data_IF_260252842593
#
_entry.id   IF_260252842593
#
_cell.length_a   1.000
_cell.length_b   1.000
_cell.length_c   1.000
_cell.angle_alpha   90.00
_cell.angle_beta   90.00
_cell.angle_gamma   90.00
#
_symmetry.space_group_name_H-M   'P 1'
#
loop_
_entity.id
_entity.type
_entity.pdbx_description
1 polymer ?
#
# COMPACT_ATOMS: atom_id res chain seq x y z
N UNK A 1 8.27 27.25 -5.61
CA UNK A 1 7.49 26.16 -6.00
C UNK A 1 7.89 25.58 -6.93
N UNK A 2 7.70 24.01 -6.53
CA UNK A 2 8.55 23.28 -8.30
C UNK A 2 7.55 23.70 -9.17
N UNK A 3 8.15 22.58 -10.61
CA UNK A 3 7.53 22.54 -11.70
C UNK A 3 5.90 22.07 -11.75
N UNK A 4 5.09 21.32 -10.50
CA UNK A 4 4.08 21.01 -10.62
C UNK A 4 3.56 21.98 -10.17
N UNK A 5 3.79 23.70 -9.88
CA UNK A 5 3.42 24.38 -9.33
C UNK A 5 2.92 24.32 -7.53
N UNK A 6 3.54 23.63 -7.13
CA UNK A 6 3.16 23.42 -5.26
C UNK A 6 4.30 23.85 -4.87
N UNK A 7 3.94 23.82 -3.35
CA UNK A 7 5.41 24.09 -2.43
C UNK A 7 4.60 23.48 -1.06
N UNK A 8 5.26 23.31 -0.04
CA UNK A 8 5.11 22.69 1.34
C UNK A 8 5.97 24.05 2.46
N UNK A 9 5.47 23.64 3.66
CA UNK A 9 5.67 24.57 4.38
C UNK A 9 6.62 23.26 5.69
N UNK A 10 7.55 23.88 5.68
CA UNK A 10 8.87 22.59 6.55
C UNK A 10 8.04 22.37 8.21
N UNK A 11 7.75 21.22 8.04
CA UNK A 11 7.62 20.43 9.36
C UNK A 11 5.84 20.38 9.42
N UNK A 12 5.05 20.82 8.49
CA UNK A 12 3.47 20.58 8.46
C UNK A 12 3.27 19.44 6.66
N UNK A 13 2.09 19.27 7.06
CA UNK A 13 1.41 19.07 6.21
C UNK A 13 0.38 19.96 5.45
N UNK A 14 0.77 21.00 5.47
CA UNK A 14 0.30 21.95 5.22
C UNK A 14 0.88 22.06 3.13
N UNK A 15 -0.42 22.22 1.90
CA UNK A 15 0.57 22.58 1.35
C UNK A 15 -0.54 23.71 0.22
N UNK A 16 0.85 24.73 0.03
CA UNK A 16 0.18 25.67 -0.95
C UNK A 16 0.49 25.28 -2.82
N UNK A 17 -0.58 25.29 -3.39
CA UNK A 17 -0.66 25.23 -4.92
C UNK A 17 -1.13 26.88 -5.43
N UNK A 18 -0.22 27.51 -6.33
CA UNK A 18 -0.29 28.72 -7.61
C UNK A 18 -0.93 28.48 -8.52
N UNK A 19 -1.66 29.06 -9.09
CA UNK A 19 -2.59 29.22 -10.07
C UNK A 19 -1.87 30.76 -10.66
N UNK A 20 -1.36 30.39 -12.01
CA UNK A 20 -0.76 31.29 -13.09
C UNK A 20 -1.64 31.91 -14.07
N UNK A 21 -1.22 32.98 -14.74
CA UNK A 21 -1.91 32.97 -16.19
C UNK A 21 -1.10 33.02 -17.09
N UNK A 22 -1.22 32.78 -18.45
CA UNK A 22 -0.87 32.84 -19.68
C UNK A 22 1.07 32.73 -19.83
N UNK A 23 1.10 34.49 -19.13
CA UNK A 23 2.42 34.82 -18.85
C UNK A 23 3.37 34.22 -17.44
N UNK A 24 2.77 33.45 -16.40
CA UNK A 24 3.43 32.61 -15.99
C UNK A 24 3.74 33.32 -14.70
N UNK A 25 2.99 34.28 -14.61
CA UNK A 25 2.77 35.11 -13.56
C UNK A 25 1.74 34.67 -12.22
N UNK A 26 1.85 34.43 -10.85
CA UNK A 26 0.50 34.35 -10.09
C UNK A 26 -0.13 35.09 -10.02
N UNK A 27 -1.69 34.22 -10.15
CA UNK A 27 -2.84 35.33 -10.12
C UNK A 27 -3.75 34.35 -8.88
N UNK A 28 -3.11 33.33 -7.96
CA UNK A 28 -4.35 33.25 -7.20
C UNK A 28 -3.62 31.74 -6.44
N UNK A 29 -3.62 31.73 -5.63
CA UNK A 29 -2.82 30.63 -4.17
C UNK A 29 -4.11 29.74 -3.97
N UNK A 30 -4.28 28.58 -3.71
CA UNK A 30 -4.96 27.52 -3.14
C UNK A 30 -3.92 27.24 -2.29
N UNK A 31 -4.52 27.27 -0.37
CA UNK A 31 -3.81 26.27 0.37
C UNK A 31 -4.53 25.76 1.17
N UNK A 32 -4.19 24.17 1.06
CA UNK A 32 -4.45 23.26 1.56
C UNK A 32 -3.86 23.26 3.06
N UNK A 33 -4.50 22.89 4.11
CA UNK A 33 -4.47 22.48 5.72
C UNK A 33 -4.72 21.25 5.79
N UNK A 34 -3.22 20.28 5.93
CA UNK A 34 -3.21 19.06 6.56
C UNK A 34 -3.02 18.99 8.15
N UNK A 35 -3.63 17.92 8.22
CA UNK A 35 -3.62 17.48 9.90
C UNK A 35 -3.05 16.37 9.68
N UNK A 36 -2.15 16.04 11.17
CA UNK A 36 -1.70 14.13 11.42
C UNK A 36 -3.29 13.89 12.33
N UNK A 37 -3.64 12.61 12.27
CA UNK A 37 -4.28 12.15 12.45
C UNK A 37 -3.88 10.55 13.47
N UNK A 38 -3.96 10.65 14.28
CA UNK A 38 -3.38 9.53 15.11
C UNK A 38 -4.35 8.51 15.62
N UNK A 39 -4.43 6.82 16.04
CA UNK A 39 -5.09 5.77 16.26
C UNK A 39 -5.56 5.08 15.17
N UNK A 40 -5.61 5.48 13.75
CA UNK A 40 -6.13 4.43 12.82
C UNK A 40 -5.07 3.05 12.70
N UNK A 41 -3.93 3.60 12.64
CA UNK A 41 -3.37 2.18 13.11
C UNK A 41 -3.61 0.93 14.26
N UNK A 42 -4.24 1.48 14.92
CA UNK A 42 -4.34 -0.07 15.72
C UNK A 42 -5.20 -1.25 15.21
N UNK A 43 -6.03 -0.80 14.15
CA UNK A 43 -6.72 -1.60 13.58
C UNK A 43 -5.76 -2.62 12.50
N UNK A 44 -4.66 -2.23 12.79
CA UNK A 44 -3.10 -3.32 11.89
C UNK A 44 -1.96 -3.16 12.54
N UNK A 45 -1.78 -2.42 13.34
CA UNK A 45 -0.66 -2.50 14.64
C UNK A 45 0.03 -3.92 14.63
N UNK A 46 -0.56 -4.72 15.23
CA UNK A 46 -0.31 -6.29 15.38
C UNK A 46 0.87 -6.83 13.81
N UNK A 47 -0.32 -6.34 12.81
CA UNK A 47 0.00 -7.08 11.11
C UNK A 47 1.37 -6.58 11.08
N UNK A 48 1.52 -4.86 10.78
CA UNK A 48 2.60 -4.00 11.09
C UNK A 48 3.84 -4.59 11.61
N UNK A 49 3.78 -4.80 12.83
CA UNK A 49 4.60 -5.32 13.77
C UNK A 49 5.66 -6.92 13.54
N UNK A 50 4.40 -7.41 12.73
CA UNK A 50 4.99 -8.98 12.73
C UNK A 50 6.12 -9.34 11.56
N UNK A 51 6.49 -7.90 10.84
CA UNK A 51 8.06 -8.19 9.82
C UNK A 51 7.12 -8.62 8.52
N UNK A 52 5.95 -8.77 8.05
CA UNK A 52 5.13 -9.49 7.10
C UNK A 52 4.84 -8.06 5.92
N UNK A 53 5.13 -8.40 4.96
CA UNK A 53 4.77 -7.38 3.96
C UNK A 53 3.82 -7.28 3.77
N UNK A 54 2.71 -5.38 3.84
CA UNK A 54 1.45 -5.65 3.83
C UNK A 54 1.18 -4.21 2.96
N UNK A 55 0.04 -4.64 2.36
CA UNK A 55 -0.32 -3.93 1.25
C UNK A 55 -1.77 -3.38 1.86
N UNK A 56 -1.93 -1.85 1.55
CA UNK A 56 -2.91 -0.93 2.16
C UNK A 56 -4.00 -0.50 1.11
N UNK A 57 -5.21 -1.19 0.89
CA UNK A 57 -6.07 -1.07 0.09
C UNK A 57 -6.99 0.28 0.26
N UNK A 58 -7.98 0.65 -1.00
CA UNK A 58 -8.92 1.68 -0.62
C UNK A 58 -9.31 2.72 -1.08
N UNK A 59 -10.57 3.73 -0.80
CA UNK A 59 -11.04 4.52 -1.77
C UNK A 59 -10.17 5.75 -1.66
N UNK A 60 -9.97 6.53 -2.68
CA UNK A 60 -9.55 7.74 -2.19
C UNK A 60 -10.12 8.88 -0.99
N UNK A 61 -8.86 9.03 -0.21
CA UNK A 61 -9.54 9.60 1.00
C UNK A 61 -10.19 8.77 2.39
N UNK A 62 -10.68 7.87 1.94
CA UNK A 62 -10.72 6.79 3.29
C UNK A 62 -9.37 6.69 4.65
N UNK A 63 -8.10 7.37 4.37
CA UNK A 63 -7.27 7.25 4.92
C UNK A 63 -5.97 6.89 4.94
N UNK A 64 -5.61 6.21 3.89
CA UNK A 64 -4.35 5.15 3.40
C UNK A 64 -3.23 5.69 3.68
N UNK A 65 -2.94 7.22 3.54
CA UNK A 65 -2.30 8.04 3.74
C UNK A 65 -1.72 8.43 5.04
N UNK A 66 -2.92 8.31 5.95
CA UNK A 66 -2.83 8.68 7.60
C UNK A 66 -2.25 6.95 8.19
N UNK A 67 -2.73 6.12 7.57
CA UNK A 67 -2.50 4.84 8.15
C UNK A 67 -0.79 4.69 7.84
N UNK A 68 -0.41 4.83 6.59
CA UNK A 68 1.27 4.94 5.85
C UNK A 68 2.14 5.29 7.19
N UNK A 69 1.47 7.07 7.44
CA UNK A 69 2.19 7.72 8.19
C UNK A 69 2.74 7.54 9.80
N UNK A 70 0.88 7.05 10.35
CA UNK A 70 1.56 6.03 11.67
C UNK A 70 1.99 4.95 12.03
N UNK A 71 2.14 4.19 10.24
CA UNK A 71 2.85 2.75 10.64
C UNK A 71 4.18 3.49 10.74
N UNK A 72 4.85 4.36 9.80
CA UNK A 72 6.36 4.77 9.34
C UNK A 72 6.84 5.25 10.70
N UNK A 73 5.92 5.89 11.93
CA UNK A 73 6.61 6.45 13.06
C UNK A 73 6.15 5.22 14.29
N UNK A 74 5.28 4.25 14.06
CA UNK A 74 5.25 3.11 15.15
C UNK A 74 6.38 2.59 14.96
N UNK A 75 6.36 2.12 14.14
CA UNK A 75 8.10 1.40 13.75
C UNK A 75 8.99 1.90 13.82
N UNK A 76 9.55 2.99 13.38
CA UNK A 76 10.80 3.79 13.79
C UNK A 76 10.76 3.87 15.43
N UNK A 77 9.52 4.13 16.25
CA UNK A 77 10.13 5.27 17.02
C UNK A 77 9.54 4.28 18.31
N UNK A 78 8.51 2.91 18.26
CA UNK A 78 8.35 2.44 19.02
C UNK A 78 8.34 0.88 18.86
N UNK A 79 8.73 0.29 17.83
CA UNK A 79 9.80 -0.95 17.49
C UNK A 79 11.10 -0.83 17.32
N UNK A 80 11.60 0.26 16.59
CA UNK A 80 12.76 0.87 16.64
C UNK A 80 13.59 0.56 15.76
N UNK A 81 12.89 -0.03 14.21
CA UNK A 81 13.34 -0.20 13.32
C UNK A 81 13.54 1.15 12.44
N UNK A 82 15.14 0.61 11.74
CA UNK A 82 15.40 1.34 10.26
C UNK A 82 14.35 1.45 9.07
N UNK A 83 13.11 2.80 9.44
CA UNK A 83 12.68 2.47 8.41
C UNK A 83 12.70 3.86 7.62
N UNK A 84 12.59 4.12 6.45
CA UNK A 84 12.35 4.95 4.88
C UNK A 84 11.02 4.78 4.37
N UNK A 85 10.92 5.91 4.31
CA UNK A 85 9.15 6.51 3.68
C UNK A 85 9.70 6.75 2.07
N UNK A 86 9.23 6.14 1.50
CA UNK A 86 9.32 6.98 0.20
C UNK A 86 8.28 7.87 -0.58
N UNK A 87 8.19 9.13 -0.59
CA UNK A 87 7.08 9.97 -0.85
C UNK A 87 6.80 10.70 -1.83
N UNK A 88 6.49 9.78 -3.02
CA UNK A 88 6.19 10.62 -4.02
C UNK A 88 4.93 11.42 -4.13
N UNK A 89 4.10 11.54 -3.82
CA UNK A 89 2.94 12.62 -3.68
C UNK A 89 3.47 13.69 -2.80
N UNK A 90 4.13 13.52 -1.71
CA UNK A 90 5.09 14.71 -0.44
C UNK A 90 3.38 14.77 0.46
N UNK A 91 2.60 13.35 0.69
CA UNK A 91 0.93 13.41 1.77
C UNK A 91 1.90 13.00 2.67
N UNK A 92 2.93 11.51 2.71
CA UNK A 92 2.94 10.99 4.29
C UNK A 92 3.53 12.10 5.32
N UNK A 93 4.95 12.57 4.77
CA UNK A 93 5.60 13.71 5.61
C UNK A 93 5.72 15.15 5.25
N UNK A 94 4.85 15.38 4.24
CA UNK A 94 4.73 17.11 3.63
C UNK A 94 5.66 17.32 2.86
N UNK A 95 5.58 18.00 2.28
CA UNK A 95 5.95 18.93 0.54
C UNK A 95 7.50 19.77 1.35
N UNK A 96 7.54 19.98 2.08
CA UNK A 96 9.04 20.68 2.51
C UNK A 96 9.99 20.48 2.50
N UNK A 97 11.12 20.61 3.33
CA UNK A 97 12.48 20.23 3.01
C UNK A 97 12.21 19.19 4.15
N UNK A 98 11.95 19.78 5.52
CA UNK A 98 12.01 19.17 6.65
C UNK A 98 10.65 18.42 6.63
N UNK A 99 10.58 16.92 7.08
CA UNK A 99 9.72 16.27 7.01
C UNK A 99 8.87 16.33 8.44
N UNK A 100 7.65 15.98 8.69
CA UNK A 100 6.27 16.49 9.41
C UNK A 100 6.58 15.34 10.37
N UNK A 101 6.93 15.44 11.59
CA UNK A 101 7.25 15.20 12.85
C UNK A 101 6.32 14.07 12.98
N UNK A 102 4.62 13.84 12.67
CA UNK A 102 4.37 12.96 12.68
C UNK A 102 4.64 11.56 11.62
N UNK A 103 6.14 10.92 11.42
CA UNK A 103 6.37 10.15 10.76
C UNK A 103 7.63 9.68 12.20
N UNK A 104 8.02 10.45 13.33
CA UNK A 104 8.73 10.00 13.76
C UNK A 104 10.40 9.98 13.68
N UNK A 105 10.80 9.00 13.82
CA UNK A 105 12.25 9.20 13.44
C UNK A 105 12.41 8.00 12.24
N UNK A 106 11.39 7.80 11.68
CA UNK A 106 11.56 7.51 10.07
C UNK A 106 12.09 8.88 8.95
N UNK A 107 12.88 8.01 7.82
CA UNK A 107 14.07 8.67 7.43
C UNK A 107 12.96 9.01 5.86
N UNK A 108 12.52 10.47 5.34
CA UNK A 108 11.86 10.54 4.09
C UNK A 108 13.02 10.25 2.73
N UNK A 109 12.74 9.81 1.76
CA UNK A 109 13.34 10.31 0.87
C UNK A 109 11.99 11.28 -0.14
N UNK A 110 12.02 11.76 -1.07
CA UNK A 110 11.34 12.44 -1.75
C UNK A 110 11.65 11.85 -3.15
N UNK A 111 10.47 12.02 -4.26
CA UNK A 111 10.86 11.74 -5.48
C UNK A 111 10.34 13.22 -6.07
N UNK A 112 11.47 12.97 -7.05
CA UNK A 112 11.51 14.21 -8.05
C UNK A 112 10.97 14.42 -8.74
N UNK A 113 10.06 13.25 -9.80
CA UNK A 113 9.04 12.63 -10.49
C UNK A 113 8.53 11.18 -9.99
N UNK A 114 7.00 11.80 -10.15
CA UNK A 114 6.52 10.27 -10.61
C UNK A 114 6.87 9.22 -11.14
N UNK A 115 7.04 9.22 -12.13
CA UNK A 115 7.99 8.22 -12.99
C UNK A 115 9.54 7.83 -12.60
N UNK A 116 9.89 8.30 -11.64
CA UNK A 116 11.69 7.86 -10.79
C UNK A 116 11.04 7.19 -9.47
N UNK A 117 9.86 6.68 -8.92
CA UNK A 117 9.58 6.25 -7.86
C UNK A 117 10.26 5.22 -7.85
N UNK A 118 10.15 4.00 -8.71
CA UNK A 118 11.44 3.09 -8.66
C UNK A 118 12.25 2.91 -8.29
N UNK A 119 13.26 3.75 -8.97
CA UNK A 119 14.84 4.33 -8.71
C UNK A 119 15.02 4.54 -6.82
N UNK A 120 14.28 5.39 -6.56
CA UNK A 120 13.85 5.67 -5.18
C UNK A 120 13.93 4.56 -4.31
N UNK A 121 12.63 4.14 -4.67
CA UNK A 121 12.61 2.56 -3.64
C UNK A 121 13.60 1.61 -3.61
N UNK A 122 14.53 1.52 -4.59
CA UNK A 122 16.07 0.66 -4.89
C UNK A 122 17.29 1.20 -4.32
N UNK A 123 17.09 2.56 -4.60
CA UNK A 123 18.51 3.26 -3.98
C UNK A 123 18.06 3.79 -2.21
N UNK A 124 16.65 3.66 -1.55
CA UNK A 124 16.40 3.48 -0.23
C UNK A 124 16.77 2.24 0.07
N UNK A 125 17.05 1.21 -0.57
CA UNK A 125 17.25 -0.13 0.19
C UNK A 125 18.77 -0.40 0.03
N UNK A 126 19.20 -0.04 -1.43
CA UNK A 126 20.96 0.09 -1.44
C UNK A 126 21.49 1.01 -0.51
N UNK A 127 21.22 2.11 -0.29
CA UNK A 127 21.88 3.23 0.30
C UNK A 127 22.21 3.22 1.34
N UNK A 128 20.70 2.58 2.03
CA UNK A 128 20.10 3.36 3.34
C UNK A 128 19.65 2.09 4.46
N UNK A 129 19.96 0.58 4.02
CA UNK A 129 19.68 -0.19 4.53
C UNK A 129 18.65 -0.28 5.58
N UNK A 130 16.97 0.18 5.24
CA UNK A 130 16.04 -0.13 6.17
C UNK A 130 16.24 -1.77 6.69
N UNK A 131 14.92 -1.43 7.66
CA UNK A 131 14.61 -3.00 8.05
C UNK A 131 12.92 -2.77 7.51
N UNK A 132 12.43 -1.58 7.33
CA UNK A 132 11.29 -1.63 6.80
C UNK A 132 11.22 -0.42 5.41
N UNK A 133 10.79 -0.53 4.00
CA UNK A 133 10.35 0.46 3.73
C UNK A 133 9.00 1.03 3.30
N UNK A 134 8.10 1.87 3.83
CA UNK A 134 7.03 2.56 3.50
C UNK A 134 7.05 3.33 2.42
N UNK A 135 6.01 2.97 1.33
CA UNK A 135 5.90 3.55 0.02
C UNK A 135 4.47 4.04 -0.31
N UNK A 136 4.44 5.42 -0.56
CA UNK A 136 3.08 6.16 -0.91
C UNK A 136 2.76 5.09 -2.42
N UNK A 137 1.75 5.23 -2.60
CA UNK A 137 0.73 4.88 -3.92
C UNK A 137 1.65 4.31 -5.59
N UNK A 138 1.64 3.11 -5.11
CA UNK A 138 2.17 2.11 -6.37
C UNK A 138 1.28 2.22 -7.56
N UNK A 139 1.70 2.26 -8.29
CA UNK A 139 0.97 2.69 -10.16
C UNK A 139 1.31 1.77 -10.84
N UNK A 140 2.53 1.23 -10.95
CA UNK A 140 3.28 0.91 -11.99
C UNK A 140 3.96 -0.35 -12.47
N UNK A 141 4.21 -0.80 -13.24
CA UNK A 141 4.49 -2.15 -13.34
C UNK A 141 5.95 -1.86 -12.74
N UNK A 142 7.15 -1.26 -12.97
CA UNK A 142 8.42 -0.76 -12.88
C UNK A 142 8.49 -0.77 -11.08
N UNK A 143 7.59 0.06 -10.48
CA UNK A 143 7.38 -0.24 -8.68
C UNK A 143 6.95 -1.46 -8.43
N UNK A 144 6.27 -2.12 -9.09
CA UNK A 144 6.15 -3.52 -8.95
C UNK A 144 7.13 -4.52 -8.70
N UNK A 145 7.65 -4.17 -10.08
CA UNK A 145 9.22 -5.30 -9.91
C UNK A 145 10.08 -4.58 -8.63
N UNK A 146 10.27 -3.82 -8.39
CA UNK A 146 11.04 -2.56 -7.44
C UNK A 146 10.89 -3.50 -6.37
N UNK A 147 9.50 -3.54 -5.82
CA UNK A 147 8.61 -3.94 -4.64
C UNK A 147 9.18 -4.97 -4.65
N UNK A 148 9.01 -6.32 -5.62
CA UNK A 148 9.55 -7.54 -5.33
C UNK A 148 11.20 -7.74 -5.25
N UNK A 149 12.02 -6.99 -6.07
CA UNK A 149 13.35 -7.38 -5.56
C UNK A 149 13.74 -6.73 -4.24
N UNK A 150 12.78 -5.93 -3.78
CA UNK A 150 13.22 -5.22 -2.06
C UNK A 150 12.64 -6.32 -1.44
N UNK A 151 11.59 -7.41 -1.65
CA UNK A 151 11.00 -8.20 -0.76
C UNK A 151 11.71 -9.51 -0.60
N UNK A 152 12.36 -9.80 -1.93
CA UNK A 152 13.23 -10.92 -2.05
C UNK A 152 14.74 -10.37 -1.15
N UNK A 153 14.82 -9.43 -0.66
CA UNK A 153 16.79 -8.79 -0.25
C UNK A 153 16.10 -9.20 1.35
N UNK A 154 14.58 -9.75 1.63
CA UNK A 154 14.03 -9.48 3.23
C UNK A 154 13.78 -8.13 4.14
N UNK A 155 13.67 -7.32 2.72
CA UNK A 155 13.45 -5.63 3.90
C UNK A 155 11.15 -5.47 3.61
N UNK A 156 10.64 -5.28 4.70
CA UNK A 156 9.70 -5.56 5.10
C UNK A 156 9.09 -4.40 4.39
N UNK A 157 8.11 -4.13 3.40
CA UNK A 157 6.93 -3.25 2.72
C UNK A 157 5.88 -3.31 3.60
N UNK A 158 5.31 -1.84 3.40
CA UNK A 158 3.75 -1.19 4.01
C UNK A 158 3.60 -0.20 2.55
N UNK A 159 3.21 -0.98 1.99
CA UNK A 159 2.60 0.16 0.96
C UNK A 159 1.17 0.39 0.33
N UNK A 160 0.74 1.41 -0.22
CA UNK A 160 -0.79 1.77 -0.80
C UNK A 160 -0.67 1.74 -2.48
N UNK A 161 -1.95 1.02 -2.98
CA UNK A 161 -1.79 0.76 -4.42
C UNK A 161 -3.19 1.44 -4.77
N UNK A 162 -3.21 1.48 -5.88
CA UNK A 162 -4.64 1.53 -6.76
C UNK A 162 -5.67 0.50 -6.84
N UNK A 163 -6.81 0.74 -6.22
CA UNK A 163 -7.42 -0.49 -6.10
C UNK A 163 -8.73 -0.44 -4.84
N UNK A 164 -9.47 -1.05 -4.31
CA UNK A 164 -10.34 -0.67 -3.05
C UNK A 164 -10.50 -2.15 -2.27
N UNK A 165 -9.98 -3.47 -3.22
CA UNK A 165 -10.13 -4.65 -2.91
C UNK A 165 -8.85 -5.47 -3.55
N UNK A 166 -8.47 -6.63 -3.28
CA UNK A 166 -7.89 -7.90 -3.36
C UNK A 166 -8.14 -8.56 -4.82
N UNK A 167 -9.41 -8.57 -5.06
CA UNK A 167 -9.73 -8.34 -5.89
C UNK A 167 -9.99 -7.26 -7.53
N UNK A 168 -9.71 -6.31 -7.14
CA UNK A 168 -9.53 -5.11 -8.36
C UNK A 168 -7.94 -5.23 -8.11
N UNK A 169 -7.21 -5.44 -7.41
CA UNK A 169 -5.59 -5.71 -7.75
C UNK A 169 -4.74 -6.68 -8.85
N UNK A 170 -5.90 -7.90 -8.39
CA UNK A 170 -6.10 -9.24 -9.02
C UNK A 170 -6.04 -8.92 -10.42
N UNK A 171 -7.34 -8.23 -10.73
CA UNK A 171 -8.06 -7.76 -12.21
C UNK A 171 -6.92 -6.95 -12.97
N UNK A 172 -5.80 -5.81 -12.33
CA UNK A 172 -5.15 -5.02 -12.83
C UNK A 172 -4.15 -5.66 -13.24
N UNK A 173 -3.83 -6.03 -14.61
CA UNK A 173 -2.59 -6.41 -15.15
C UNK A 173 -1.09 -5.93 -14.74
N UNK A 174 -1.22 -4.55 -14.42
CA UNK A 174 0.09 -3.67 -13.83
C UNK A 174 0.13 -4.15 -12.17
N UNK A 175 -0.80 -4.62 -11.39
CA UNK A 175 -0.34 -4.61 -10.02
C UNK A 175 -0.50 -5.90 -9.37
N UNK A 176 -1.32 -6.68 -10.64
CA UNK A 176 -1.51 -8.23 -9.91
C UNK A 176 -0.34 -9.04 -9.64
N UNK A 177 1.14 -8.87 -10.05
CA UNK A 177 2.14 -9.50 -9.78
C UNK A 177 2.55 -8.95 -8.54
N UNK A 178 1.86 -7.96 -7.84
CA UNK A 178 2.47 -7.91 -6.07
C UNK A 178 1.48 -8.69 -5.38
N UNK A 179 0.53 -9.60 -6.07
CA UNK A 179 -0.47 -10.50 -5.28
C UNK A 179 -0.21 -11.65 -5.59
N UNK A 180 0.95 -12.23 -6.40
CA UNK A 180 1.28 -13.18 -7.31
C UNK A 180 0.96 -13.78 -8.18
N UNK A 181 0.08 -12.42 -8.84
CA UNK A 181 -0.34 -12.61 -10.68
C UNK A 181 -0.83 -13.34 -10.75
N UNK A 182 -1.76 -13.90 -12.25
CA UNK A 182 -2.63 -15.25 -12.76
C UNK A 182 -1.60 -15.84 -13.67
N UNK A 183 -2.06 -16.82 -14.44
CA UNK A 183 -1.57 -17.51 -15.70
C UNK A 183 -2.28 -18.81 -16.13
N UNK A 184 -2.89 -19.17 -16.73
CA UNK A 184 -3.37 -19.91 -17.85
C UNK A 184 -2.69 -21.44 -17.67
N UNK A 185 -2.97 -22.38 -17.10
CA UNK A 185 -2.17 -23.50 -17.16
C UNK A 185 -3.47 -24.70 -17.91
N UNK A 186 -2.81 -25.15 -18.94
CA UNK A 186 -3.57 -26.48 -19.32
C UNK A 186 -3.40 -27.78 -19.00
N UNK A 187 -3.91 -28.40 -17.95
CA UNK A 187 -3.88 -29.83 -17.51
C UNK A 187 -3.81 -30.56 -18.39
N UNK A 188 -3.27 -31.84 -18.37
CA UNK A 188 -3.14 -32.93 -18.83
C UNK A 188 -4.94 -33.80 -18.51
N UNK A 189 -5.16 -34.77 -19.21
CA UNK A 189 -6.34 -35.51 -18.92
C UNK A 189 -7.11 -35.88 -17.71
N UNK A 190 -5.75 -37.00 -17.26
CA UNK A 190 -5.61 -37.36 -16.08
C UNK A 190 -5.65 -36.55 -14.63
N UNK A 191 -5.00 -35.17 -14.88
CA UNK A 191 -4.88 -34.27 -13.78
C UNK A 191 -6.26 -33.47 -13.67
N UNK A 192 -6.79 -33.22 -14.64
CA UNK A 192 -7.92 -32.42 -15.02
C UNK A 192 -9.54 -33.13 -14.57
N UNK A 193 -9.45 -34.49 -14.52
CA UNK A 193 -10.28 -35.50 -14.00
C UNK A 193 -10.00 -36.03 -12.43
N UNK A 194 -8.67 -35.86 -12.00
CA UNK A 194 -8.62 -36.48 -10.65
C UNK A 194 -9.02 -34.72 -9.98
N UNK A 195 -8.96 -33.15 -10.41
CA UNK A 195 -8.95 -32.13 -9.99
C UNK A 195 -10.67 -31.86 -10.11
N UNK A 196 -11.02 -32.69 -11.06
CA UNK A 196 -12.59 -32.23 -11.19
C UNK A 196 -13.05 -30.94 -12.03
N UNK A 197 -12.25 -30.53 -12.84
CA UNK A 197 -11.96 -29.13 -13.64
C UNK A 197 -12.14 -29.33 -15.04
N UNK A 198 -11.92 -28.23 -15.68
CA UNK A 198 -11.87 -27.65 -16.55
C UNK A 198 -10.66 -28.37 -16.98
N UNK A 199 -9.97 -28.27 -18.44
CA UNK A 199 -8.48 -29.01 -18.68
C UNK A 199 -7.67 -27.44 -18.21
N UNK A 200 -8.59 -26.38 -19.13
CA UNK A 200 -7.60 -25.02 -18.52
C UNK A 200 -8.39 -24.38 -17.34
N UNK A 201 -7.11 -24.28 -16.63
CA UNK A 201 -7.82 -23.62 -15.12
C UNK A 201 -6.54 -22.11 -15.36
N UNK A 202 -7.27 -21.33 -14.30
CA UNK A 202 -6.18 -20.00 -13.76
C UNK A 202 -5.86 -20.87 -12.54
N UNK A 203 -4.36 -20.08 -12.59
CA UNK A 203 -3.56 -20.93 -11.14
C UNK A 203 -2.01 -19.28 -10.67
N UNK A 204 -2.25 -19.11 -9.70
CA UNK A 204 -1.14 -17.92 -9.37
C UNK A 204 0.59 -18.10 -10.07
N UNK A 205 0.68 -17.38 -10.46
CA UNK A 205 1.97 -16.85 -11.30
C UNK A 205 3.54 -17.36 -10.40
N UNK A 206 3.31 -17.13 -9.30
CA UNK A 206 3.97 -16.49 -7.70
C UNK A 206 3.99 -16.44 -7.18
N UNK A 207 5.13 -16.61 -5.87
CA UNK A 207 4.64 -16.08 -4.47
C UNK A 207 4.33 -14.68 -4.35
N UNK A 208 3.08 -14.19 -3.48
CA UNK A 208 2.73 -12.72 -3.54
C UNK A 208 4.30 -12.09 -3.08
N UNK A 209 4.26 -10.83 -3.96
CA UNK A 209 5.06 -10.15 -2.60
C UNK A 209 4.32 -9.42 -1.25
N UNK A 210 3.77 -9.27 -1.36
CA UNK A 210 2.88 -9.00 -0.22
C UNK A 210 1.73 -9.80 0.52
N UNK A 211 1.93 -10.38 1.77
CA UNK A 211 1.73 -11.33 2.54
C UNK A 211 0.45 -11.01 3.13
N UNK A 212 0.23 -9.83 3.46
CA UNK A 212 -1.12 -9.28 3.90
C UNK A 212 -1.56 -8.44 3.17
N UNK A 213 -2.52 -8.55 2.49
CA UNK A 213 -3.69 -7.51 2.11
C UNK A 213 -4.53 -6.76 2.91
N UNK A 214 -4.71 -5.61 3.28
CA UNK A 214 -5.88 -4.73 4.09
C UNK A 214 -6.48 -3.73 3.63
N UNK A 215 -7.97 -4.04 3.73
CA UNK A 215 -8.99 -3.13 2.66
C UNK A 215 -9.55 -2.08 3.69
N UNK A 216 -9.27 -0.79 3.09
CA UNK A 216 -9.95 0.50 4.16
C UNK A 216 -10.93 0.06 3.69
N UNK A 217 -12.23 0.17 4.23
CA UNK A 217 -13.81 -0.04 4.35
C UNK A 217 -14.31 1.42 4.71
N UNK A 218 -14.09 2.10 6.01
CA UNK A 218 -14.12 3.18 6.42
C UNK A 218 -12.94 3.27 7.00
N UNK A 219 -12.97 4.71 7.89
CA UNK A 219 -12.01 5.68 8.69
C UNK A 219 -11.60 4.36 10.07
N UNK A 220 -12.62 3.27 10.51
CA UNK A 220 -12.64 2.76 11.72
C UNK A 220 -12.80 1.27 11.54
N UNK A 221 -12.75 1.11 10.31
CA UNK A 221 -13.57 -0.26 9.48
C UNK A 221 -12.30 -0.93 8.26
N UNK A 222 -11.78 -1.78 8.84
CA UNK A 222 -10.63 -2.77 7.49
C UNK A 222 -11.04 -4.46 7.31
N UNK A 223 -10.69 -4.86 6.19
CA UNK A 223 -11.38 -6.33 6.13
C UNK A 223 -9.81 -6.25 5.25
N UNK A 224 -9.12 -7.63 5.87
CA UNK A 224 -8.00 -8.04 6.06
C UNK A 224 -7.64 -9.17 5.28
N UNK A 225 -6.54 -9.79 4.45
CA UNK A 225 -6.32 -10.61 4.15
C UNK A 225 -5.48 -11.46 4.77
N UNK A 226 -5.09 -12.05 5.49
CA UNK A 226 -3.65 -12.51 6.65
C UNK A 226 -3.02 -13.10 5.77
N UNK A 227 -3.27 -14.02 4.42
CA UNK A 227 -2.32 -14.98 3.49
C UNK A 227 -2.80 -14.84 2.27
N UNK A 228 -2.05 -13.83 1.42
CA UNK A 228 -2.60 -13.45 0.10
C UNK A 228 -2.60 -14.39 -0.40
N UNK A 229 -1.55 -15.47 -0.76
CA UNK A 229 -1.20 -16.34 -1.54
C UNK A 229 -2.98 -17.38 -1.54
N UNK A 230 -3.24 -18.00 -0.35
CA UNK A 230 -3.86 -18.74 0.08
C UNK A 230 -5.59 -18.16 -0.85
N UNK A 231 -5.58 -16.55 -0.19
CA UNK A 231 -6.86 -15.74 -0.87
C UNK A 231 -6.76 -15.73 -2.37
N UNK A 232 -5.78 -15.35 -2.90
CA UNK A 232 -5.27 -15.47 -4.46
C UNK A 232 -6.04 -17.27 -4.85
N UNK A 233 -5.43 -17.86 -4.17
CA UNK A 233 -5.67 -19.12 -5.28
C UNK A 233 -6.99 -19.89 -4.82
N UNK A 234 -7.91 -19.43 -3.59
CA UNK A 234 -9.32 -19.48 -4.02
C UNK A 234 -10.14 -18.85 -4.28
N UNK A 235 -9.69 -17.10 -4.74
CA UNK A 235 -10.80 -16.76 -5.52
C UNK A 235 -10.48 -16.83 -7.30
N UNK A 236 -9.02 -17.25 -7.69
CA UNK A 236 -8.75 -18.27 -9.01
C UNK A 236 -9.58 -19.01 -9.18
N UNK A 237 -10.10 -20.46 -8.29
CA UNK A 237 -10.45 -21.23 -8.26
C UNK A 237 -12.57 -21.23 -7.93
N UNK A 238 -12.30 -19.65 -7.75
CA UNK A 238 -14.28 -19.52 -7.30
C UNK A 238 -14.64 -19.88 -6.09
N UNK A 239 -13.98 -20.29 -5.20
CA UNK A 239 -14.35 -20.60 -3.75
C UNK A 239 -14.42 -19.50 -2.88
N UNK A 240 -15.49 -19.23 -2.12
CA UNK A 240 -15.02 -17.99 -1.07
C UNK A 240 -13.70 -18.34 0.28
N UNK A 241 -14.07 -16.81 0.22
CA UNK A 241 -12.53 -16.72 0.93
C UNK A 241 -12.74 -16.02 1.82
N UNK A 242 -12.48 -16.45 3.10
CA UNK A 242 -12.49 -16.07 4.40
C UNK A 242 -10.98 -15.13 4.66
N UNK A 243 -11.76 -13.80 4.87
CA UNK A 243 -11.30 -12.40 5.85
C UNK A 243 -11.54 -12.28 7.01
N UNK A 244 -11.01 -11.29 7.46
CA UNK A 244 -11.08 -10.82 9.17
C UNK A 244 -11.39 -9.14 8.70
N UNK A 245 -12.57 -9.12 9.37
CA UNK A 245 -13.08 -8.21 9.50
C UNK A 245 -12.60 -7.25 10.65
N UNK A 246 -11.91 -5.97 11.02
CA UNK A 246 -11.58 -4.96 12.11
C UNK A 246 -12.53 -3.82 12.16
N UNK A 247 -13.19 -3.81 13.30
CA UNK A 247 -13.62 -2.35 13.70
C UNK A 247 -13.30 -1.95 14.87
N UNK A 248 -13.00 -0.38 15.07
CA UNK A 248 -12.31 0.25 15.81
C UNK A 248 -13.61 0.89 16.78
N UNK A 249 -13.71 0.83 17.78
CA UNK A 249 -14.87 1.18 18.65
C UNK A 249 -14.93 2.55 19.18
N UNK A 250 -15.51 3.40 19.59
CA UNK A 250 -15.35 4.89 20.09
C UNK A 250 -14.56 4.73 21.75
N UNK A 251 -14.57 3.50 22.36
CA UNK A 251 -13.73 3.16 23.26
C UNK A 251 -12.32 2.47 23.28
N UNK A 252 -11.89 3.05 21.94
CA UNK A 252 -10.37 2.27 21.40
C UNK A 252 -10.26 0.81 21.27
N UNK A 253 -11.26 0.07 21.65
CA UNK A 253 -11.29 -1.81 21.46
C UNK A 253 -11.24 -1.84 19.96
N UNK A 254 -10.44 -2.72 19.47
CA UNK A 254 -10.80 -3.35 18.30
C UNK A 254 -11.54 -4.55 18.42
N UNK A 255 -12.96 -4.81 17.61
CA UNK A 255 -13.95 -5.71 17.59
C UNK A 255 -12.94 -6.40 16.23
N UNK A 256 -13.37 -7.75 15.80
CA UNK A 256 -12.55 -8.68 14.95
C UNK A 256 -13.83 -9.90 14.51
N UNK A 257 -14.07 -9.97 13.33
CA UNK A 257 -15.40 -11.21 12.91
C UNK A 257 -14.51 -11.69 11.75
N UNK A 258 -14.91 -12.71 11.68
CA UNK A 258 -14.45 -13.57 10.32
C UNK A 258 -15.48 -13.17 9.50
N UNK A 259 -15.55 -13.39 7.91
CA UNK A 259 -16.61 -12.65 7.02
C UNK A 259 -16.25 -13.79 5.76
N UNK A 260 -16.71 -13.94 5.40
CA UNK A 260 -16.76 -14.85 3.97
C UNK A 260 -17.13 -14.12 2.92
N UNK A 261 -16.28 -13.99 2.00
CA UNK A 261 -16.67 -13.30 0.76
C UNK A 261 -16.62 -14.53 -0.25
N UNK A 262 -17.67 -14.33 -1.87
CA UNK A 262 -17.79 -15.08 -2.78
C UNK A 262 -16.43 -14.93 -3.20
N UNK A 263 -15.74 -16.02 -4.21
CA UNK A 263 -14.68 -15.93 -5.05
C UNK A 263 -14.89 -15.06 -6.38
N UNK A 264 -16.07 -14.62 -6.78
CA UNK A 264 -16.40 -14.54 -7.95
C UNK A 264 -16.62 -12.92 -7.94
N UNK A 265 -16.23 -12.20 -6.71
CA UNK A 265 -16.85 -10.61 -6.96
C UNK A 265 -15.87 -10.15 -7.55
N UNK A 266 -16.23 -9.87 -9.17
CA UNK A 266 -15.28 -9.40 -10.13
C UNK A 266 -16.69 -8.12 -10.28
N UNK A 267 -16.37 -6.73 -9.97
CA UNK A 267 -17.95 -5.82 -9.57
C UNK A 267 -16.59 -4.58 -10.22
#
# INVERSE_FOLDING_TARGET
>A
FGDDNRAGIERTLHRISVMRNRAGEPVGLTCRVGRAVFGSVRLIEDLIRSGKSVLILGRPGVGKTTILRETARVLADEAKKRVVVVDTSNEIAGDGDVPHPAIGHARRMQVANTSLQHIVMIEGVENHMPEVIVIDEMSTELEALAARTIAERGVQLVATAHGNTLGNVMSNPTLADLVGGQQTVTLGDIEARRRRTQKTVLERKHEPTFDIVVEIRERNAVAIHPEVGTAVDRMLRGISIPQEARRLQPDGRVETEVEEIPGNESE
#
